data_IF_470333283156
#
_entry.id   IF_470333283156
#
_cell.length_a   1.000
_cell.length_b   1.000
_cell.length_c   1.000
_cell.angle_alpha   90.00
_cell.angle_beta   90.00
_cell.angle_gamma   90.00
#
_symmetry.space_group_name_H-M   'P 1'
#
loop_
_entity.id
_entity.type
_entity.pdbx_description
1 polymer ?
#
# COMPACT_ATOMS: atom_id res chain seq x y z
N UNK A 1 3.25 -8.20 27.70
CA UNK A 1 1.63 -8.17 27.04
C UNK A 1 1.81 -6.84 27.02
N UNK A 2 2.20 -5.64 27.52
CA UNK A 2 2.03 -4.42 27.16
C UNK A 2 2.93 -4.13 25.94
N UNK A 3 4.20 -4.17 25.68
CA UNK A 3 5.15 -3.76 24.72
C UNK A 3 5.08 -4.15 23.79
N UNK A 4 4.32 -5.62 23.41
CA UNK A 4 3.26 -6.01 22.27
C UNK A 4 2.64 -4.81 21.73
N UNK A 5 1.68 -4.56 23.02
CA UNK A 5 0.56 -4.11 22.05
C UNK A 5 0.93 -2.38 22.12
N UNK A 6 2.23 -2.34 22.11
CA UNK A 6 2.47 -0.81 21.95
C UNK A 6 3.54 -0.75 20.68
N UNK A 7 3.88 -1.79 20.48
CA UNK A 7 4.87 -2.03 19.37
C UNK A 7 3.56 -2.39 17.97
N UNK A 8 2.17 -3.39 18.11
CA UNK A 8 0.96 -3.34 17.21
C UNK A 8 0.57 -1.64 17.00
N UNK A 9 0.41 -1.10 17.84
CA UNK A 9 -0.02 0.47 17.79
C UNK A 9 0.96 0.88 17.29
N UNK A 10 1.87 1.04 16.88
CA UNK A 10 2.96 1.76 16.40
C UNK A 10 3.05 1.19 14.79
N UNK A 11 3.09 0.25 14.77
CA UNK A 11 2.95 -0.42 13.10
C UNK A 11 1.95 -0.16 12.20
N UNK A 12 0.63 -0.04 13.61
CA UNK A 12 -1.16 0.20 12.44
C UNK A 12 -0.77 1.44 12.14
N UNK A 13 -0.94 2.51 13.20
CA UNK A 13 -0.36 3.95 12.92
C UNK A 13 0.47 3.65 11.46
N UNK A 14 1.62 3.51 11.14
CA UNK A 14 2.37 3.77 10.51
C UNK A 14 2.18 2.59 9.01
N UNK A 15 1.52 1.79 9.13
CA UNK A 15 0.47 1.04 8.05
C UNK A 15 -0.50 2.00 7.34
N UNK A 16 -1.42 2.53 8.35
CA UNK A 16 -2.50 3.25 8.05
C UNK A 16 -2.06 4.59 6.84
N UNK A 17 -0.87 5.30 7.69
CA UNK A 17 -0.20 6.78 6.91
C UNK A 17 0.06 6.27 5.67
N UNK A 18 0.84 4.98 5.61
CA UNK A 18 1.52 4.37 4.78
C UNK A 18 0.52 4.68 2.95
N UNK A 19 -0.81 3.71 4.21
CA UNK A 19 -1.87 3.80 2.73
C UNK A 19 -2.27 5.14 2.41
N UNK A 20 -2.42 6.35 3.36
CA UNK A 20 -2.77 7.13 3.20
C UNK A 20 -2.14 8.00 1.94
N UNK A 21 -0.56 7.82 2.47
CA UNK A 21 0.16 8.61 1.24
C UNK A 21 0.07 8.07 -0.39
N UNK A 22 -0.30 6.94 -0.27
CA UNK A 22 -0.43 6.14 -1.56
C UNK A 22 -1.53 6.06 -2.34
N UNK A 23 -2.72 6.13 -1.59
CA UNK A 23 -3.96 7.04 -1.68
C UNK A 23 -3.62 8.19 -2.41
N UNK A 24 -3.05 9.16 -1.45
CA UNK A 24 -3.03 10.62 -2.75
C UNK A 24 -1.95 10.72 -3.47
N UNK A 25 -1.17 9.54 -4.11
CA UNK A 25 -0.13 9.74 -5.36
C UNK A 25 1.12 10.33 -4.59
N UNK A 26 1.38 10.11 -2.86
CA UNK A 26 2.95 9.94 -2.28
C UNK A 26 3.41 8.64 -2.40
N UNK A 27 3.26 7.86 -3.36
CA UNK A 27 3.51 6.50 -2.79
C UNK A 27 4.97 6.90 -3.98
N UNK A 28 6.10 5.71 -3.61
CA UNK A 28 7.17 5.61 -4.81
C UNK A 28 7.12 4.82 -5.57
N UNK A 29 6.30 3.97 -5.42
CA UNK A 29 6.70 2.55 -6.45
C UNK A 29 6.46 3.08 -8.20
N UNK A 30 5.46 3.96 -8.23
CA UNK A 30 4.89 4.51 -9.83
C UNK A 30 6.16 5.63 -9.91
N UNK A 31 6.46 6.27 -9.32
CA UNK A 31 7.68 7.35 -9.34
C UNK A 31 8.91 6.60 -10.15
N UNK A 32 9.39 5.43 -9.24
CA UNK A 32 10.29 4.62 -9.32
C UNK A 32 10.27 4.16 -10.93
N UNK A 33 9.09 3.63 -11.04
CA UNK A 33 8.95 2.84 -12.12
C UNK A 33 8.66 4.00 -13.50
N UNK A 34 8.16 5.13 -13.49
CA UNK A 34 7.95 6.15 -14.34
C UNK A 34 9.36 6.59 -14.46
N UNK A 35 10.60 6.65 -13.92
CA UNK A 35 12.03 7.15 -13.77
C UNK A 35 12.58 5.78 -14.56
N UNK A 36 12.27 4.33 -14.27
CA UNK A 36 12.60 3.21 -14.98
C UNK A 36 12.73 3.34 -16.74
N UNK A 37 11.00 3.84 -17.15
CA UNK A 37 10.13 4.05 -18.08
C UNK A 37 11.34 5.12 -18.87
N UNK A 38 11.17 6.10 -18.62
CA UNK A 38 12.35 7.41 -19.18
C UNK A 38 13.52 6.71 -19.23
N UNK A 39 14.47 5.99 -18.23
CA UNK A 39 15.34 5.97 -18.85
C UNK A 39 15.68 5.03 -20.00
N UNK A 40 14.98 3.83 -20.05
CA UNK A 40 15.11 3.17 -20.97
C UNK A 40 14.76 3.89 -22.37
N UNK A 41 13.93 4.85 -22.51
CA UNK A 41 13.76 5.78 -23.68
C UNK A 41 15.14 6.71 -23.88
N UNK A 42 15.75 7.15 -22.72
CA UNK A 42 16.78 8.31 -23.10
C UNK A 42 17.91 6.80 -23.16
N UNK A 43 17.81 5.72 -23.41
CA UNK A 43 19.09 5.04 -22.90
C UNK A 43 20.39 5.25 -22.33
N UNK A 44 19.97 5.74 -20.94
CA UNK A 44 20.73 6.24 -19.29
C UNK A 44 20.50 4.74 -18.86
N UNK A 45 21.71 4.26 -18.93
CA UNK A 45 22.10 3.13 -16.93
C UNK A 45 21.94 4.04 -15.91
N UNK A 46 21.12 2.81 -14.92
CA UNK A 46 20.97 3.28 -13.84
C UNK A 46 21.47 2.27 -13.04
N UNK A 47 22.48 2.58 -12.13
CA UNK A 47 22.52 1.82 -11.05
C UNK A 47 21.87 1.92 -9.98
N UNK A 48 21.70 2.78 -9.33
CA UNK A 48 19.88 2.57 -8.65
C UNK A 48 19.09 2.08 -8.85
N UNK A 49 18.13 2.19 -9.84
CA UNK A 49 16.92 2.10 -10.88
C UNK A 49 17.50 0.45 -10.82
N UNK A 50 18.42 -0.18 -11.20
CA UNK A 50 18.74 -1.32 -11.31
C UNK A 50 19.06 -2.42 -10.13
N UNK A 51 19.32 -1.78 -9.31
CA UNK A 51 19.53 -1.95 -7.69
C UNK A 51 17.82 -2.09 -6.87
N UNK A 52 17.18 -0.81 -6.66
CA UNK A 52 15.86 -0.95 -6.33
C UNK A 52 15.26 -1.77 -6.89
N UNK A 53 15.12 -2.33 -8.06
CA UNK A 53 13.46 -3.12 -9.16
C UNK A 53 14.36 -4.34 -8.88
N UNK A 54 15.77 -4.68 -8.31
CA UNK A 54 16.19 -6.51 -8.18
C UNK A 54 15.19 -7.01 -7.17
N UNK A 55 14.90 -6.51 -6.49
CA UNK A 55 13.92 -7.09 -5.21
C UNK A 55 13.00 -7.66 -5.49
N UNK A 56 12.42 -8.76 -5.50
CA UNK A 56 11.29 -9.42 -5.71
C UNK A 56 9.82 -8.81 -4.88
N UNK A 57 8.91 -8.36 -5.06
CA UNK A 57 7.60 -8.69 -4.47
C UNK A 57 7.86 -10.46 -3.56
N UNK A 58 7.62 -10.70 -2.67
CA UNK A 58 7.30 -11.95 -2.14
C UNK A 58 5.62 -11.77 -1.35
N UNK A 59 5.61 -11.22 -0.96
CA UNK A 59 4.22 -10.95 -0.57
C UNK A 59 3.41 -10.04 -1.63
N UNK A 60 2.18 -10.52 -1.86
CA UNK A 60 1.34 -9.75 -2.75
C UNK A 60 0.30 -10.08 -2.26
N UNK A 61 -0.36 -9.00 -1.21
CA UNK A 61 -1.95 -8.73 -1.11
C UNK A 61 -2.88 -7.65 -1.91
N UNK A 62 -4.06 -8.23 -1.67
CA UNK A 62 -5.28 -7.41 -1.72
C UNK A 62 -6.23 -7.20 -0.90
N UNK A 63 -6.98 -6.28 -0.31
CA UNK A 63 -8.25 -6.32 0.25
C UNK A 63 -9.48 -6.07 -0.90
N UNK A 64 -10.40 -7.24 -0.11
CA UNK A 64 -11.75 -6.86 -0.87
C UNK A 64 -12.97 -6.09 -0.17
N UNK A 65 -13.70 -5.07 -0.50
CA UNK A 65 -14.67 -4.32 -0.28
C UNK A 65 -15.24 -5.30 1.18
N UNK A 66 -15.55 -4.39 1.89
CA UNK A 66 -16.31 -5.57 3.08
C UNK A 66 -17.65 -5.66 3.19
N UNK A 67 -18.10 -5.45 1.75
CA UNK A 67 -19.38 -5.90 1.76
C UNK A 67 -19.53 -6.86 0.98
N UNK A 68 -18.38 -7.26 -0.21
CA UNK A 68 -18.86 -8.25 -1.33
C UNK A 68 -18.63 -9.39 -1.17
N UNK A 69 -18.38 -9.96 0.58
CA UNK A 69 -18.72 -11.10 1.03
C UNK A 69 -20.26 -11.19 2.11
N UNK A 70 -20.96 -10.32 2.18
CA UNK A 70 -21.86 -9.90 3.30
C UNK A 70 -22.05 -10.85 4.29
N UNK A 71 -20.92 -10.86 4.75
CA UNK A 71 -20.26 -11.48 6.13
C UNK A 71 -20.65 -10.24 7.54
N UNK A 72 -20.89 -8.96 7.00
CA UNK A 72 -20.72 -8.01 7.86
C UNK A 72 -21.75 -6.84 7.86
N UNK A 73 -22.61 -6.55 8.76
CA UNK A 73 -23.52 -5.87 8.70
C UNK A 73 -23.24 -4.35 8.96
N UNK A 74 -22.99 -3.37 7.95
CA UNK A 74 -22.35 -1.92 8.58
C UNK A 74 -23.10 -1.10 9.04
N UNK A 75 -25.04 -1.27 8.79
CA UNK A 75 -26.09 -0.68 9.38
C UNK A 75 -25.81 -0.46 10.76
N UNK A 76 -25.48 -2.20 11.25
CA UNK A 76 -25.53 -1.72 12.77
C UNK A 76 -23.92 -1.90 13.37
N UNK A 77 -22.64 -1.89 12.57
CA UNK A 77 -21.61 -1.61 12.85
C UNK A 77 -20.57 -0.33 12.09
N UNK A 78 -21.09 0.90 12.23
CA UNK A 78 -20.74 1.71 11.09
C UNK A 78 -19.26 2.36 11.34
N UNK A 79 -18.73 1.85 12.55
CA UNK A 79 -17.48 2.77 13.15
C UNK A 79 -16.27 1.68 12.65
N UNK A 80 -16.80 0.50 12.24
CA UNK A 80 -15.70 -0.90 11.54
C UNK A 80 -15.49 -0.65 10.21
N UNK A 81 -16.25 0.12 9.60
CA UNK A 81 -15.96 0.74 8.07
C UNK A 81 -14.68 0.76 7.69
N UNK A 82 -13.92 0.47 7.15
CA UNK A 82 -12.46 1.06 6.28
C UNK A 82 -12.43 1.10 4.86
N UNK A 83 -11.86 2.34 4.70
CA UNK A 83 -11.90 2.75 3.50
C UNK A 83 -10.69 2.28 2.37
N UNK A 84 -10.35 0.88 2.70
CA UNK A 84 -9.78 0.20 1.78
C UNK A 84 -10.98 -0.93 1.28
N UNK A 85 -10.03 -1.91 0.31
CA UNK A 85 -11.19 -3.00 -0.29
C UNK A 85 -11.86 -2.67 -1.76
N UNK A 86 -12.01 -1.09 -1.86
CA UNK A 86 -12.46 -0.73 -3.42
C UNK A 86 -11.91 -0.39 -4.43
N UNK A 87 -11.29 -0.66 -5.94
CA UNK A 87 -10.80 -0.32 -6.70
C UNK A 87 -11.70 1.13 -6.81
N UNK A 88 -11.33 2.16 -6.30
CA UNK A 88 -11.70 3.70 -6.57
C UNK A 88 -10.57 4.35 -6.31
N UNK A 89 -10.43 5.53 -7.05
CA UNK A 89 -9.58 6.48 -7.17
C UNK A 89 -8.95 7.35 -5.45
#
# INVERSE_FOLDING_TARGET
VEQRLKLFKIASKKHQHLCRLAMTGSGIDRHLFCLYVVSKYLAVDSPFLKEVLSEPWRLSTSQTPQQQVELFNLERNPEYVSSGGGFGP
#
